data_IF_084886640442
#
_entry.id   IF_084886640442
#
_cell.length_a   1.000
_cell.length_b   1.000
_cell.length_c   1.000
_cell.angle_alpha   90.00
_cell.angle_beta   90.00
_cell.angle_gamma   90.00
#
_symmetry.space_group_name_H-M   'P 1'
#
loop_
_entity.id
_entity.type
_entity.pdbx_description
1 polymer ?
#
# COMPACT_ATOMS: atom_id res chain seq x y z
N UNK A 1 19.10 -10.29 -12.42
CA UNK A 1 17.96 -11.14 -11.66
C UNK A 1 17.99 -9.95 -9.90
N UNK A 2 17.29 -9.13 -10.22
CA UNK A 2 17.30 -8.09 -8.85
C UNK A 2 15.98 -8.70 -7.95
N UNK A 3 16.27 -8.59 -6.48
CA UNK A 3 15.26 -9.26 -5.81
C UNK A 3 15.13 -7.59 -4.61
N UNK A 4 13.75 -7.14 -4.69
CA UNK A 4 13.66 -5.79 -3.86
C UNK A 4 12.67 -5.94 -2.91
N UNK A 5 12.43 -5.67 -1.65
CA UNK A 5 12.39 -5.86 -0.19
C UNK A 5 11.40 -4.91 -0.45
N UNK A 6 10.11 -4.37 -0.28
CA UNK A 6 9.39 -3.18 -0.29
C UNK A 6 8.57 -3.11 1.15
N UNK A 7 8.22 -1.90 1.81
CA UNK A 7 7.63 -1.64 2.74
C UNK A 7 6.45 -0.59 2.48
N UNK A 8 5.35 -1.37 3.25
CA UNK A 8 4.03 -0.47 2.90
C UNK A 8 3.72 0.10 4.56
N UNK A 9 3.72 1.31 5.46
CA UNK A 9 2.91 1.52 6.10
C UNK A 9 2.18 2.86 6.18
N UNK A 10 1.46 3.19 5.04
CA UNK A 10 1.08 4.50 5.19
C UNK A 10 -0.36 4.39 6.13
N UNK A 11 -1.48 3.50 6.06
CA UNK A 11 -1.85 3.82 7.14
C UNK A 11 -2.55 2.98 8.33
N UNK A 12 -3.34 1.72 8.18
CA UNK A 12 -3.21 1.52 9.52
C UNK A 12 -2.83 -0.31 9.54
N UNK A 13 -2.39 -0.58 7.67
CA UNK A 13 -1.54 -1.92 7.88
C UNK A 13 -0.03 -1.53 7.32
N UNK A 14 0.43 -2.53 8.55
CA UNK A 14 2.12 -2.87 7.79
C UNK A 14 2.15 -4.20 7.27
N UNK A 15 3.16 -3.67 6.07
CA UNK A 15 2.91 -4.85 4.81
C UNK A 15 4.79 -4.53 4.75
N UNK A 16 5.09 -6.06 4.13
CA UNK A 16 6.20 -6.58 3.34
C UNK A 16 6.15 -7.31 2.68
N UNK A 17 6.63 -6.44 1.13
CA UNK A 17 6.46 -8.13 0.18
C UNK A 17 8.38 -8.39 -0.21
N UNK A 18 8.02 -9.26 -0.98
CA UNK A 18 9.46 -9.39 -1.79
C UNK A 18 9.45 -9.99 -2.93
N UNK A 19 9.85 -9.02 -3.98
CA UNK A 19 9.73 -9.09 -5.21
C UNK A 19 10.53 -9.53 -6.52
N UNK A 20 10.81 -10.52 -7.12
CA UNK A 20 11.96 -10.66 -7.91
C UNK A 20 11.86 -10.11 -9.16
N UNK A 21 12.50 -9.61 -9.98
CA UNK A 21 12.96 -9.15 -11.53
C UNK A 21 11.58 -8.39 -11.55
N UNK A 22 10.86 -7.88 -10.86
CA UNK A 22 9.60 -6.92 -11.01
C UNK A 22 8.41 -7.23 -11.17
N UNK A 23 7.98 -8.85 -11.31
CA UNK A 23 7.43 -9.70 -11.72
C UNK A 23 6.66 -10.91 -10.35
N UNK A 24 7.92 -11.17 -10.09
CA UNK A 24 7.68 -12.51 -9.43
C UNK A 24 7.85 -12.72 -7.70
N UNK A 25 6.36 -12.24 -6.77
CA UNK A 25 6.28 -11.72 -6.13
C UNK A 25 6.18 -13.53 -5.12
N UNK A 26 7.66 -13.28 -4.35
CA UNK A 26 8.25 -14.03 -3.31
C UNK A 26 7.84 -14.28 -2.44
N UNK A 27 7.50 -13.20 -1.28
CA UNK A 27 6.31 -13.46 -0.08
C UNK A 27 5.65 -11.76 0.08
N UNK A 28 4.48 -11.87 0.30
CA UNK A 28 3.49 -10.62 0.67
C UNK A 28 3.05 -11.08 2.20
N UNK A 29 3.52 -10.08 3.22
CA UNK A 29 2.97 -10.43 4.61
C UNK A 29 2.53 -9.14 5.58
N UNK A 30 1.45 -9.16 5.63
CA UNK A 30 0.42 -7.75 5.93
C UNK A 30 -0.44 -8.18 7.77
N UNK A 31 0.19 -7.36 8.52
CA UNK A 31 -0.24 -7.57 10.01
C UNK A 31 -1.07 -6.11 10.07
N UNK A 32 -3.27 -6.00 9.64
CA UNK A 32 -4.13 -5.42 9.61
C UNK A 32 -4.34 -5.37 10.81
N UNK A 33 -4.42 -4.02 11.12
CA UNK A 33 -4.92 -3.40 12.68
C UNK A 33 -6.52 -3.07 12.72
N UNK A 34 -7.06 -3.33 11.39
CA UNK A 34 -8.66 -3.44 11.11
C UNK A 34 -9.26 -4.14 12.68
N UNK A 35 -8.98 -4.99 13.18
CA UNK A 35 -10.01 -5.08 14.91
C UNK A 35 -9.83 -4.23 15.51
N UNK A 36 -8.58 -4.06 15.72
CA UNK A 36 -8.38 -2.48 16.60
C UNK A 36 -9.06 -1.30 16.33
N UNK A 37 -8.91 -0.83 15.00
CA UNK A 37 -9.42 0.37 14.54
C UNK A 37 -10.89 0.28 15.20
N UNK A 38 -11.58 -1.27 14.46
CA UNK A 38 -12.99 -1.43 14.52
C UNK A 38 -13.94 -1.27 16.05
N UNK A 39 -13.51 -0.86 16.89
CA UNK A 39 -13.57 -0.58 18.17
C UNK A 39 -13.95 1.42 18.32
N UNK A 40 -13.02 1.97 17.19
CA UNK A 40 -13.24 3.51 17.00
C UNK A 40 -13.79 3.83 16.29
N UNK A 41 -14.33 2.47 15.28
CA UNK A 41 -15.16 3.26 14.03
C UNK A 41 -14.20 3.86 12.75
N UNK A 42 -13.03 3.67 12.89
CA UNK A 42 -12.10 4.65 11.68
C UNK A 42 -10.89 4.58 12.31
N UNK A 43 -10.00 4.66 11.29
CA UNK A 43 -8.49 4.87 11.83
C UNK A 43 -8.25 5.63 12.82
N UNK A 44 -7.59 5.47 13.66
CA UNK A 44 -6.83 6.19 14.86
C UNK A 44 -5.41 6.31 14.31
N UNK A 45 -4.81 7.82 14.01
CA UNK A 45 -3.00 7.78 13.59
C UNK A 45 -2.90 7.55 14.39
N UNK A 46 -2.44 7.76 16.06
CA UNK A 46 -1.36 7.67 17.03
C UNK A 46 -1.34 6.32 16.84
N UNK A 47 -2.14 5.78 17.50
CA UNK A 47 -2.61 3.88 17.42
C UNK A 47 -1.78 3.54 16.42
N UNK A 48 -2.27 3.42 15.40
CA UNK A 48 -1.91 3.27 14.09
C UNK A 48 -0.28 2.87 13.91
N UNK A 49 0.70 4.19 14.32
CA UNK A 49 1.68 4.30 14.23
C UNK A 49 2.46 3.14 15.63
N UNK A 50 1.75 3.68 16.43
CA UNK A 50 2.70 2.77 17.69
C UNK A 50 2.35 1.23 17.46
N UNK A 51 1.65 0.55 16.81
CA UNK A 51 1.17 -0.34 16.30
C UNK A 51 1.98 -0.66 15.36
N UNK A 52 2.36 -0.47 14.45
CA UNK A 52 3.43 -0.12 13.25
C UNK A 52 5.13 -0.63 14.01
N UNK A 53 5.35 0.01 14.63
CA UNK A 53 6.63 -0.24 15.68
C UNK A 53 6.76 -1.72 16.00
N UNK A 54 5.74 -2.01 16.78
CA UNK A 54 5.45 -3.15 17.54
C UNK A 54 5.80 -4.38 16.70
N UNK A 55 5.23 -4.30 15.36
CA UNK A 55 5.05 -5.35 14.58
C UNK A 55 6.30 -5.26 13.42
N UNK A 56 6.72 -4.02 12.96
CA UNK A 56 7.68 -4.21 11.53
C UNK A 56 8.69 -5.11 11.59
N UNK A 57 9.65 -5.18 12.54
CA UNK A 57 10.58 -6.20 12.63
C UNK A 57 10.04 -7.73 12.52
N UNK A 58 8.74 -7.91 12.78
CA UNK A 58 8.03 -9.29 13.13
C UNK A 58 7.61 -9.51 11.48
N UNK A 59 6.84 -8.98 10.99
CA UNK A 59 6.60 -8.55 9.30
C UNK A 59 7.89 -9.06 8.26
N UNK A 60 8.79 -7.69 8.44
CA UNK A 60 9.51 -8.07 7.79
C UNK A 60 10.60 -9.78 8.12
N UNK A 61 10.65 -10.16 8.97
CA UNK A 61 10.96 -11.81 9.31
C UNK A 61 10.75 -12.51 8.70
N UNK A 62 9.13 -12.45 8.81
CA UNK A 62 8.18 -13.35 8.11
C UNK A 62 8.05 -13.37 6.91
N UNK A 63 8.60 -11.85 6.35
CA UNK A 63 8.30 -11.81 4.88
C UNK A 63 9.66 -12.70 4.33
N UNK A 64 10.82 -12.56 4.93
CA UNK A 64 12.12 -13.40 4.78
C UNK A 64 12.10 -14.74 4.51
N UNK A 65 11.24 -14.97 5.84
CA UNK A 65 11.23 -16.44 5.87
C UNK A 65 10.34 -17.31 4.85
N UNK A 66 8.91 -16.42 4.63
CA UNK A 66 8.16 -16.74 2.98
C UNK A 66 8.89 -16.59 2.18
N UNK A 67 9.75 -15.82 1.55
CA UNK A 67 10.54 -15.85 0.64
C UNK A 67 12.30 -17.35 0.55
N UNK A 68 12.00 -17.75 1.74
CA UNK A 68 13.45 -18.37 1.77
C UNK A 68 14.23 -17.72 1.23
N UNK A 69 14.39 -16.48 1.65
CA UNK A 69 16.20 -15.84 1.25
C UNK A 69 16.62 -15.18 2.50
N UNK A 70 18.05 -15.06 2.31
CA UNK A 70 18.15 -14.19 3.36
C UNK A 70 18.38 -12.79 3.11
N UNK A 71 18.47 -11.69 4.27
CA UNK A 71 18.50 -10.23 4.12
C UNK A 71 19.32 -9.26 2.94
N UNK A 72 20.62 -10.47 2.98
CA UNK A 72 22.12 -10.01 2.58
C UNK A 72 21.83 -10.50 0.91
N UNK A 73 20.37 -10.94 0.77
CA UNK A 73 19.94 -11.31 -1.13
C UNK A 73 20.06 -10.44 -1.51
N UNK A 74 18.72 -9.22 -0.44
CA UNK A 74 18.14 -7.89 -1.37
C UNK A 74 18.91 -7.00 -2.31
N UNK A 75 18.44 -6.65 -3.45
CA UNK A 75 19.29 -5.54 -3.55
C UNK A 75 18.57 -4.12 -3.76
N UNK A 76 17.57 -4.25 -3.79
CA UNK A 76 17.01 -2.48 -3.32
C UNK A 76 15.69 -2.85 -2.25
N UNK A 77 15.48 -1.34 -1.87
CA UNK A 77 14.87 -1.38 -0.80
C UNK A 77 13.76 -0.63 -1.22
N UNK A 78 12.64 -0.50 -1.45
CA UNK A 78 11.27 0.17 -1.91
C UNK A 78 10.50 0.50 -0.79
N UNK A 79 10.37 1.73 -0.36
CA UNK A 79 9.35 2.45 0.70
C UNK A 79 8.20 3.30 0.04
N UNK A 80 6.51 2.58 0.75
CA UNK A 80 6.11 3.89 0.84
C UNK A 80 6.52 5.53 1.35
N UNK A 81 6.45 6.36 0.52
CA UNK A 81 6.81 7.99 0.87
C UNK A 81 5.77 8.82 1.07
N UNK A 82 5.03 8.38 0.66
CA UNK A 82 3.20 9.15 1.08
C UNK A 82 2.54 9.06 -0.21
N UNK A 83 1.21 9.78 -0.28
CA UNK A 83 0.67 9.93 0.97
C UNK A 83 0.17 9.14 1.81
N UNK A 84 0.31 9.81 3.19
CA UNK A 84 -0.40 8.33 4.20
C UNK A 84 -0.47 9.29 5.56
N UNK A 85 -0.75 8.66 6.93
CA UNK A 85 -0.56 9.04 7.99
C UNK A 85 1.02 9.14 8.03
N UNK A 86 1.33 10.29 8.28
CA UNK A 86 2.80 10.85 9.04
C UNK A 86 3.68 10.16 9.63
N UNK A 87 2.77 9.64 11.21
CA UNK A 87 2.96 8.67 11.76
C UNK A 87 3.84 7.68 11.84
N UNK A 88 2.85 6.62 10.80
CA UNK A 88 2.74 5.35 10.36
C UNK A 88 3.88 5.40 9.27
N UNK A 89 3.75 6.01 8.19
CA UNK A 89 4.76 6.30 6.95
C UNK A 89 6.72 6.63 7.91
N UNK A 90 6.31 7.39 8.92
CA UNK A 90 7.51 7.78 9.50
C UNK A 90 8.34 6.05 10.06
N UNK A 91 7.24 5.46 10.52
CA UNK A 91 7.84 3.83 10.74
C UNK A 91 8.63 3.19 9.65
N UNK A 92 7.77 2.98 9.17
CA UNK A 92 8.23 2.45 7.32
C UNK A 92 9.44 2.87 6.78
N UNK A 93 9.32 4.30 6.75
CA UNK A 93 10.55 4.94 6.38
C UNK A 93 11.71 4.98 7.12
N UNK A 94 12.08 4.75 8.34
CA UNK A 94 13.33 4.46 9.72
C UNK A 94 13.55 3.50 8.88
N UNK A 95 12.61 2.19 9.43
CA UNK A 95 12.78 0.63 8.76
C UNK A 95 13.67 0.30 7.90
N UNK A 96 13.33 1.27 6.36
CA UNK A 96 13.88 1.11 4.74
C UNK A 96 15.02 1.86 4.90
N UNK A 97 15.50 2.96 5.81
CA UNK A 97 16.47 3.62 5.68
C UNK A 97 17.65 2.69 6.70
N UNK A 98 17.15 2.45 7.86
CA UNK A 98 18.13 1.17 8.85
C UNK A 98 18.57 -0.02 7.95
N UNK A 99 17.79 -0.22 7.26
CA UNK A 99 18.13 -1.63 5.95
C UNK A 99 19.00 -1.06 4.90
N UNK A 100 18.88 0.01 4.09
CA UNK A 100 19.51 0.16 3.43
C UNK A 100 21.07 1.05 3.59
N UNK A 101 20.84 1.56 4.45
CA UNK A 101 22.64 2.38 5.33
C UNK A 101 23.21 0.42 5.84
N UNK A 102 22.44 -0.32 6.57
CA UNK A 102 23.20 -1.56 7.14
C UNK A 102 23.71 -2.59 5.96
N UNK A 103 22.57 -2.75 4.98
CA UNK A 103 23.16 -3.83 3.26
C UNK A 103 23.67 -2.77 2.54
N UNK A 104 23.52 -1.64 2.48
CA UNK A 104 24.77 -0.73 1.89
C UNK A 104 24.04 -1.11 0.59
N UNK A 105 22.85 -1.12 0.19
CA UNK A 105 21.78 -1.11 -0.71
C UNK A 105 20.57 0.57 -1.15
N UNK A 106 20.79 0.88 -2.31
CA UNK A 106 20.14 1.97 -2.81
C UNK A 106 18.14 1.65 -2.10
N UNK A 107 17.77 2.85 -1.66
CA UNK A 107 16.60 2.77 -1.35
C UNK A 107 15.68 3.80 -1.89
N UNK A 108 14.06 3.14 -2.39
CA UNK A 108 13.54 3.62 -3.67
C UNK A 108 11.99 3.88 -2.69
N UNK A 109 11.98 5.91 -2.82
CA UNK A 109 10.95 6.38 -2.62
C UNK A 109 9.58 6.03 -3.36
N UNK A 110 8.87 4.98 -3.09
CA UNK A 110 7.76 5.08 -4.09
C UNK A 110 6.15 5.58 -3.64
N UNK A 111 5.12 6.37 -4.58
CA UNK A 111 4.17 7.56 -4.39
C UNK A 111 2.68 5.96 -3.80
N UNK A 112 2.35 6.30 -2.86
CA UNK A 112 1.47 5.23 -2.59
C UNK A 112 0.22 4.67 -3.47
N UNK A 113 -0.13 5.54 -4.05
CA UNK A 113 -1.30 5.56 -4.95
C UNK A 113 -0.39 4.67 -6.27
N UNK A 114 0.80 5.24 -7.01
CA UNK A 114 1.29 4.24 -8.02
C UNK A 114 1.52 2.87 -7.67
N UNK A 115 1.95 2.81 -6.46
CA UNK A 115 1.71 1.37 -5.74
C UNK A 115 0.98 0.52 -6.24
N UNK A 116 -0.56 1.44 -5.68
CA UNK A 116 -1.71 0.40 -6.07
C UNK A 116 -2.03 0.30 -7.34
N UNK A 117 -1.33 1.54 -8.08
CA UNK A 117 -2.40 1.17 -9.87
C UNK A 117 -0.95 -0.03 -10.12
N UNK A 118 0.32 0.41 -9.80
CA UNK A 118 1.15 -0.83 -10.76
C UNK A 118 1.10 -2.64 -9.75
N UNK A 119 0.59 -2.35 -8.43
CA UNK A 119 -0.08 -3.98 -8.09
C UNK A 119 -0.69 -4.92 -9.31
N UNK A 120 -1.64 -4.23 -9.89
CA UNK A 120 -2.02 -4.65 -11.32
C UNK A 120 -1.26 -5.57 -12.14
N UNK A 121 0.18 -4.72 -12.32
CA UNK A 121 0.97 -5.60 -13.37
C UNK A 121 1.23 -6.99 -12.81
N UNK A 122 1.28 -7.33 -11.21
CA UNK A 122 1.29 -8.50 -10.79
C UNK A 122 0.60 -9.79 -11.41
N UNK A 123 -0.63 -9.51 -12.04
CA UNK A 123 -1.36 -10.14 -12.75
C UNK A 123 -1.56 -10.10 -13.33
N UNK A 124 -1.56 -8.58 -14.86
CA UNK A 124 -2.12 -8.50 -16.16
C UNK A 124 -1.01 -7.59 -16.47
N UNK A 125 -0.60 -7.20 -17.18
CA UNK A 125 0.47 -6.18 -17.88
C UNK A 125 -0.46 -4.90 -18.12
N UNK A 126 -0.19 -3.96 -18.10
CA UNK A 126 -1.35 -2.87 -18.52
C UNK A 126 -0.64 -2.15 -19.85
N UNK A 127 -2.12 -2.02 -20.74
CA UNK A 127 -1.60 -1.51 -21.94
C UNK A 127 -1.74 -0.10 -21.77
N UNK A 128 -1.09 1.11 -22.53
CA UNK A 128 -1.12 2.14 -22.40
C UNK A 128 -1.73 2.46 -23.85
N UNK A 129 -2.53 3.98 -24.08
CA UNK A 129 -2.70 4.17 -22.94
C UNK A 129 -3.92 4.05 -22.01
N UNK A 130 -3.56 3.99 -20.53
CA UNK A 130 -4.50 3.50 -19.98
C UNK A 130 -5.30 4.40 -19.01
N UNK A 131 -6.18 4.21 -18.15
CA UNK A 131 -7.01 5.09 -17.08
C UNK A 131 -7.24 3.98 -16.15
N UNK A 132 -6.43 4.76 -14.77
CA UNK A 132 -6.67 3.75 -13.90
C UNK A 132 -8.05 4.55 -12.75
N UNK A 133 -8.86 3.60 -12.48
CA UNK A 133 -9.50 4.18 -11.31
C UNK A 133 -9.55 3.92 -10.10
N UNK A 134 -9.07 5.11 -9.33
CA UNK A 134 -8.36 4.27 -7.80
C UNK A 134 -10.03 4.23 -6.83
N UNK A 135 -10.08 3.79 -6.13
CA UNK A 135 -11.24 4.04 -4.71
C UNK A 135 -10.55 3.21 -4.01
N UNK A 136 -10.75 4.14 -2.67
CA UNK A 136 -9.82 3.62 -1.67
C UNK A 136 -10.69 4.47 -0.43
N UNK A 137 -10.55 3.65 0.60
CA UNK A 137 -11.16 4.75 2.14
C UNK A 137 -10.84 6.23 1.68
N UNK A 138 -9.57 6.57 2.15
CA UNK A 138 -8.84 8.13 1.57
C UNK A 138 -9.02 8.59 -0.19
N UNK A 139 -8.75 8.38 -0.76
CA UNK A 139 -8.91 8.46 -2.11
C UNK A 139 -9.73 7.83 -2.79
N UNK A 140 -10.25 8.99 -4.14
CA UNK A 140 -11.06 8.15 -5.37
C UNK A 140 -10.57 9.80 -6.20
N UNK A 141 -9.68 8.92 -7.13
CA UNK A 141 -9.15 9.46 -7.82
C UNK A 141 -9.33 9.07 -9.55
N UNK A 142 -9.60 9.75 -10.53
CA UNK A 142 -9.20 9.26 -12.10
C UNK A 142 -8.05 9.58 -12.74
N UNK A 143 -7.11 8.69 -13.04
CA UNK A 143 -5.62 9.12 -13.35
C UNK A 143 -5.28 8.48 -14.92
N UNK A 144 -5.37 9.59 -15.57
CA UNK A 144 -4.75 9.35 -17.25
C UNK A 144 -3.37 8.65 -16.88
N UNK A 145 -3.05 7.67 -17.92
CA UNK A 145 -1.48 7.50 -17.72
C UNK A 145 -1.05 7.25 -19.30
N UNK A 146 -0.68 8.27 -20.02
CA UNK A 146 -0.39 8.27 -21.28
C UNK A 146 0.73 6.93 -21.89
N UNK A 147 1.47 6.72 -20.79
CA UNK A 147 2.79 5.68 -20.70
C UNK A 147 3.12 5.36 -19.35
N UNK A 148 4.05 4.77 -19.41
CA UNK A 148 4.39 4.10 -18.07
C UNK A 148 4.91 4.92 -17.23
N UNK A 149 4.75 5.19 -16.24
CA UNK A 149 5.22 5.99 -15.06
C UNK A 149 4.76 7.20 -15.58
N UNK A 150 4.05 7.30 -15.71
CA UNK A 150 3.29 8.97 -16.42
C UNK A 150 1.91 9.07 -16.03
N UNK A 151 1.35 9.92 -15.37
CA UNK A 151 -0.11 9.81 -13.79
C UNK A 151 -0.02 11.64 -14.03
N UNK A 152 -1.42 11.55 -14.33
CA UNK A 152 -2.19 12.87 -14.65
C UNK A 152 -3.59 12.40 -13.72
N UNK A 153 -3.73 13.48 -13.03
CA UNK A 153 -4.97 13.18 -12.09
C UNK A 153 -5.97 13.99 -13.08
N UNK A 154 -7.02 13.04 -13.37
CA UNK A 154 -7.81 14.25 -14.46
C UNK A 154 -9.49 14.45 -13.71
N UNK A 155 -9.41 13.58 -12.35
CA UNK A 155 -10.76 13.72 -11.90
C UNK A 155 -10.58 13.45 -10.38
N UNK A 156 -10.47 13.71 -9.11
CA UNK A 156 -10.74 13.82 -7.56
C UNK A 156 -12.10 14.04 -7.09
N UNK A 157 -12.54 13.26 -6.19
CA UNK A 157 -13.50 13.79 -5.62
C UNK A 157 -13.14 15.04 -4.25
N UNK A 158 -14.54 15.84 -4.54
CA UNK A 158 -14.36 17.46 -3.29
C UNK A 158 -14.38 17.27 -2.25
N UNK A 159 -14.83 15.90 -1.66
CA UNK A 159 -15.13 15.83 -0.03
C UNK A 159 -15.04 14.90 0.15
N UNK A 160 -15.61 13.71 0.62
CA UNK A 160 -15.24 12.31 0.75
C UNK A 160 -14.97 11.51 -0.05
N UNK A 161 -13.93 10.44 0.03
CA UNK A 161 -13.50 9.47 -0.49
C UNK A 161 -15.03 8.04 -0.96
N UNK A 162 -15.40 7.86 -1.82
CA UNK A 162 -16.11 7.17 -1.79
C UNK A 162 -16.05 5.75 -0.29
N UNK A 163 -14.93 5.43 -0.58
CA UNK A 163 -14.77 3.87 0.70
C UNK A 163 -15.16 4.74 2.11
N UNK A 164 -14.65 5.96 2.70
CA UNK A 164 -15.04 6.74 3.43
C UNK A 164 -16.82 7.18 3.41
N UNK A 165 -16.93 7.70 2.70
CA UNK A 165 -18.41 7.85 2.21
C UNK A 165 -19.52 6.68 3.22
N UNK A 166 -19.01 5.30 2.53
CA UNK A 166 -19.40 3.93 2.75
C UNK A 166 -19.58 3.95 4.41
N UNK A 167 -18.48 4.25 4.70
CA UNK A 167 -17.99 4.30 6.07
C UNK A 167 -19.23 4.38 7.05
N UNK A 168 -19.08 6.00 6.68
CA UNK A 168 -20.13 6.77 7.55
C UNK A 168 -21.34 6.65 7.68
N UNK A 169 -21.79 6.01 6.15
CA UNK A 169 -23.06 5.40 6.09
C UNK A 169 -23.24 4.42 6.90
N UNK A 170 -22.33 3.23 6.87
CA UNK A 170 -22.24 2.10 7.52
C UNK A 170 -22.92 2.19 8.96
N UNK A 171 -22.11 3.57 9.72
CA UNK A 171 -21.82 4.04 10.75
C UNK A 171 -23.30 4.35 10.97
N UNK A 172 -23.92 4.75 10.57
CA UNK A 172 -25.34 5.76 10.70
C UNK A 172 -26.44 4.45 10.88
N UNK A 173 -25.85 3.40 9.98
CA UNK A 173 -26.63 2.42 9.81
C UNK A 173 -26.55 0.81 10.64
N UNK A 174 -25.33 1.01 11.81
CA UNK A 174 -25.12 0.30 12.47
C UNK A 174 -24.82 -1.33 12.10
N UNK A 175 -24.22 -0.92 10.74
CA UNK A 175 -23.50 -2.00 10.18
C UNK A 175 -22.11 -2.19 10.49
N UNK A 176 -21.42 -2.73 10.53
CA UNK A 176 -20.04 -3.48 10.85
C UNK A 176 -18.94 -2.70 10.06
N UNK A 177 -17.58 -2.44 11.01
CA UNK A 177 -16.95 -1.22 10.08
C UNK A 177 -15.75 -2.20 9.89
N UNK A 178 -15.01 -1.96 8.67
CA UNK A 178 -15.07 -1.65 7.50
C UNK A 178 -15.99 -1.43 6.97
N UNK A 179 -17.21 -0.76 6.02
CA UNK A 179 -18.23 -1.03 5.49
C UNK A 179 -17.68 -1.65 3.93
N UNK A 180 -17.02 -0.74 3.53
CA UNK A 180 -16.62 -0.44 2.51
C UNK A 180 -15.17 -1.60 1.59
N UNK A 181 -15.25 -2.42 2.97
CA UNK A 181 -14.06 -3.59 2.67
C UNK A 181 -15.16 -4.85 2.30
N UNK A 182 -15.89 -4.86 2.83
CA UNK A 182 -17.18 -6.04 2.92
C UNK A 182 -18.04 -5.87 1.65
N UNK A 183 -17.77 -4.63 0.97
CA UNK A 183 -18.72 -4.49 -0.55
C UNK A 183 -17.66 -4.38 -1.78
N UNK A 184 -16.24 -4.18 -1.35
CA UNK A 184 -15.59 -4.09 -2.41
C UNK A 184 -14.45 -4.14 -2.09
N UNK A 185 -13.81 -5.65 -2.14
CA UNK A 185 -12.02 -5.78 -2.15
C UNK A 185 -11.22 -5.82 -2.85
N UNK A 186 -10.92 -4.27 -2.88
CA UNK A 186 -9.53 -3.79 -3.64
C UNK A 186 -10.26 -3.89 -5.45
N UNK A 187 -11.08 -3.07 -5.74
CA UNK A 187 -11.61 -2.77 -7.08
C UNK A 187 -10.71 -1.82 -7.34
N UNK A 188 -9.44 -1.89 -8.17
CA UNK A 188 -8.64 -0.92 -9.28
C UNK A 188 -9.42 -1.27 -10.48
N UNK A 189 -10.28 -0.30 -11.19
CA UNK A 189 -10.64 -0.94 -12.72
C UNK A 189 -9.63 0.14 -13.56
N UNK A 190 -9.44 -1.13 -14.20
CA UNK A 190 -8.26 -0.24 -15.85
C UNK A 190 -9.29 0.30 -16.89
N UNK A 191 -8.80 0.71 -17.65
CA UNK A 191 -9.96 0.77 -18.95
C UNK A 191 -9.19 1.22 -19.89
N UNK A 192 -9.09 0.27 -20.76
CA UNK A 192 -8.66 1.11 -22.35
C UNK A 192 -9.02 2.19 -22.64
N UNK A 193 -7.68 3.34 -23.25
CA UNK A 193 -8.74 4.49 -24.00
C UNK A 193 -8.08 4.41 -25.02
N UNK A 194 -9.07 4.26 -25.77
CA UNK A 194 -9.11 4.00 -27.53
C UNK A 194 -9.12 5.62 -28.01
#
# INVERSE_FOLDING_TARGET
>A
MAVILAIESSCDEMSVAILKDGKELLSHVVASQIDIHKQYGGVVPEIASRKHVECVSTVLKEALSQADISIEEIDAIAVTKGPGLVGSLHVGMQEAKTLAIYLNKPLIGVHHIAGHIYANELVNDIEYPAMALVVSGGHTELVYMKKEFSFEVIGTTFDDAIGEAYDKVGRVLHLPYPLFYLLFINTQIFFRVR
#
